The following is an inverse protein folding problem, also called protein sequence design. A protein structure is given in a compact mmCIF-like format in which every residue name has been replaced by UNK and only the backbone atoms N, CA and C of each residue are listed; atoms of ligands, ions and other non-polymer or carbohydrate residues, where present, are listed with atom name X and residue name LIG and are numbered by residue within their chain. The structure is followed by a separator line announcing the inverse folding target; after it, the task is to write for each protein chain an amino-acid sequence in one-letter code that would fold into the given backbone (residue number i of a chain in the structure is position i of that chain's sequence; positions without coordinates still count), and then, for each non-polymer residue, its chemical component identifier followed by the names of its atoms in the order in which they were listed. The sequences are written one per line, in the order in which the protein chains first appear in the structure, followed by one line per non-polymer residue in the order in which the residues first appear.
data_IF_805371698901
#
_entry.id   IF_805371698901
#
_cell.length_a   1.000
_cell.length_b   1.000
_cell.length_c   1.000
_cell.angle_alpha   90.00
_cell.angle_beta   90.00
_cell.angle_gamma   90.00
#
_symmetry.space_group_name_H-M   'P 1'
#
loop_
_entity.id
_entity.type
_entity.pdbx_description
1 polymer ?
#
# COMPACT_ATOMS: atom_id res chain seq x y z
N UNK A 1 -0.10 -8.77 10.25
CA UNK A 1 -0.27 -7.76 8.72
C UNK A 1 0.29 -6.68 9.16
N UNK A 2 0.27 -6.02 9.99
CA UNK A 2 0.59 -4.72 10.06
C UNK A 2 2.06 -4.31 10.00
N UNK A 3 3.22 -5.51 10.66
CA UNK A 3 4.55 -5.24 10.20
C UNK A 3 4.87 -5.06 9.25
N UNK A 4 4.58 -5.82 8.08
CA UNK A 4 4.93 -6.36 7.05
C UNK A 4 4.67 -4.75 6.22
N UNK A 5 3.34 -4.26 6.09
CA UNK A 5 2.71 -3.05 5.50
C UNK A 5 3.99 -1.69 6.75
N UNK A 6 4.05 -1.53 7.57
CA UNK A 6 4.96 -0.76 8.46
C UNK A 6 6.41 -0.55 7.57
N UNK A 7 6.95 -1.81 7.12
CA UNK A 7 8.36 -1.96 7.24
C UNK A 7 8.26 -1.35 5.31
N UNK A 8 7.28 -1.08 4.98
CA UNK A 8 7.40 -0.16 3.39
C UNK A 8 6.34 0.95 3.33
N UNK A 9 5.73 0.87 4.37
CA UNK A 9 4.81 2.22 4.38
C UNK A 9 6.39 3.45 5.27
N UNK A 10 6.52 3.20 5.98
CA UNK A 10 7.62 4.02 6.77
C UNK A 10 8.66 4.22 5.77
N UNK A 11 9.56 3.58 5.41
CA UNK A 11 10.45 4.06 4.26
C UNK A 11 10.08 4.83 3.19
N UNK A 12 8.93 4.69 2.10
CA UNK A 12 8.26 5.12 1.38
C UNK A 12 8.18 6.73 1.79
N UNK A 13 7.39 6.66 2.36
CA UNK A 13 6.90 8.15 3.42
C UNK A 13 7.96 8.99 3.64
N UNK A 14 9.19 8.35 4.34
CA UNK A 14 10.20 9.35 4.67
C UNK A 14 11.03 9.69 3.75
N UNK A 15 11.26 8.92 2.44
CA UNK A 15 11.45 9.27 1.30
C UNK A 15 10.93 10.75 0.52
N UNK A 16 9.92 10.89 0.71
CA UNK A 16 9.02 11.49 -0.06
C UNK A 16 7.80 10.78 -1.01
N UNK A 17 7.87 9.62 -1.01
CA UNK A 17 7.20 8.91 -1.97
C UNK A 17 5.38 8.96 -1.46
N UNK A 18 4.47 9.27 -2.55
CA UNK A 18 3.48 8.86 -1.94
C UNK A 18 3.32 7.25 -2.84
N UNK A 19 2.13 6.60 -2.00
CA UNK A 19 1.94 5.48 -2.03
C UNK A 19 0.62 4.56 -2.54
N UNK A 20 0.55 3.16 -3.11
CA UNK A 20 -0.37 2.79 -2.69
C UNK A 20 -0.07 0.99 -2.25
N UNK A 21 -0.94 0.87 -1.13
CA UNK A 21 -0.93 -0.12 -0.46
C UNK A 21 -1.81 -1.35 -0.90
N UNK A 22 -1.41 -1.98 -1.87
CA UNK A 22 -2.35 -3.11 -2.10
C UNK A 22 -2.13 -4.24 -0.75
N UNK A 23 -3.25 -4.46 0.16
CA UNK A 23 -3.42 -5.50 0.60
C UNK A 23 -3.41 -6.80 0.17
N UNK A 24 -3.14 -8.10 0.58
CA UNK A 24 -3.61 -9.67 0.69
C UNK A 24 -5.21 -9.53 1.09
N UNK A 25 -5.68 -10.16 -0.16
CA UNK A 25 -7.35 -10.54 -0.08
C UNK A 25 -7.53 -11.01 1.12
N UNK A 26 -6.61 -11.77 1.54
CA UNK A 26 -7.31 -12.84 3.02
C UNK A 26 -7.25 -12.02 4.38
N UNK A 27 -6.41 -10.83 4.22
CA UNK A 27 -6.40 -9.48 5.24
C UNK A 27 -6.04 -8.33 5.46
N UNK A 28 -7.23 -7.94 4.61
CA UNK A 28 -7.30 -6.72 4.09
C UNK A 28 -7.91 -5.46 5.24
N UNK A 29 -8.26 -5.83 6.40
CA UNK A 29 -9.31 -5.04 7.19
C UNK A 29 -8.19 -4.07 7.85
N UNK A 30 -7.06 -4.74 8.70
CA UNK A 30 -5.59 -4.08 8.69
C UNK A 30 -5.20 -3.03 8.18
N UNK A 31 -5.37 -3.11 6.78
CA UNK A 31 -4.61 -2.11 5.76
C UNK A 31 -5.73 -1.10 5.90
N UNK A 32 -6.74 -0.87 6.09
CA UNK A 32 -7.75 -0.27 5.70
C UNK A 32 -8.23 0.17 7.42
N UNK A 33 -8.13 -0.04 8.70
CA UNK A 33 -7.59 0.45 9.60
C UNK A 33 -6.45 1.65 9.62
N UNK A 34 -5.27 1.31 8.83
CA UNK A 34 -4.40 1.96 8.95
C UNK A 34 -4.76 2.87 8.41
N UNK A 35 -5.40 3.25 6.98
CA UNK A 35 -5.52 4.59 5.98
C UNK A 35 -6.38 5.08 6.85
N UNK A 36 -7.04 4.62 7.62
CA UNK A 36 -8.26 6.10 8.23
C UNK A 36 -7.48 6.18 9.42
N UNK A 37 -6.39 5.64 10.24
CA UNK A 37 -5.71 6.37 11.08
C UNK A 37 -4.89 7.08 10.62
N UNK A 38 -4.00 7.09 9.24
CA UNK A 38 -3.22 7.88 8.93
C UNK A 38 -3.84 9.15 8.37
N UNK A 39 -5.13 9.31 8.00
CA UNK A 39 -5.86 10.46 7.49
C UNK A 39 -6.07 10.92 9.13
N UNK A 40 -6.84 10.17 9.98
CA UNK A 40 -6.57 11.20 11.06
C UNK A 40 -5.23 11.49 11.97
N UNK A 41 -4.31 11.20 11.72
CA UNK A 41 -3.12 11.59 11.86
C UNK A 41 -2.66 12.79 11.25
N UNK A 42 -3.04 13.22 10.14
CA UNK A 42 -3.02 14.22 9.39
C UNK A 42 -2.19 14.11 8.01
N UNK A 43 -2.26 12.91 7.31
CA UNK A 43 -1.57 12.33 6.46
C UNK A 43 -2.30 13.58 4.72
N UNK A 44 -1.42 13.61 4.21
CA UNK A 44 -2.25 14.69 3.10
C UNK A 44 -3.18 14.01 2.33
N UNK A 45 -3.57 14.11 1.86
CA UNK A 45 -4.90 12.77 0.88
C UNK A 45 -3.81 12.88 -0.37
N UNK A 46 -4.22 11.61 -0.65
CA UNK A 46 -3.57 11.00 -1.84
C UNK A 46 -2.26 11.03 -1.70
N UNK A 47 -1.47 11.30 -0.22
CA UNK A 47 -0.34 10.65 -0.26
C UNK A 47 0.23 8.96 0.23
N UNK A 48 -0.78 8.38 1.34
CA UNK A 48 -1.27 6.83 1.35
C UNK A 48 -2.72 6.48 0.69
N UNK A 49 -2.44 5.53 0.39
CA UNK A 49 -3.62 5.31 -0.57
C UNK A 49 -3.78 3.14 -0.28
N UNK A 50 -4.76 3.02 0.45
CA UNK A 50 -5.01 1.53 0.18
C UNK A 50 -6.25 1.13 -0.73
N UNK A 51 -5.50 -0.06 -1.39
CA UNK A 51 -6.80 -0.26 -2.55
C UNK A 51 -6.49 -2.03 -2.58
N UNK A 52 -7.66 -2.54 -1.69
CA UNK A 52 -7.94 -3.72 -1.80
C UNK A 52 -8.11 -4.40 -3.11
N UNK A 53 -7.87 -5.78 -3.42
CA UNK A 53 -8.31 -6.30 -4.69
C UNK A 53 -7.07 -7.57 -5.31
N UNK A 54 -8.00 -8.41 -6.13
CA UNK A 54 -7.24 -9.42 -6.07
C UNK A 54 -5.62 -9.42 -6.83
N UNK A 55 -5.15 -10.17 -6.81
CA UNK A 55 -3.30 -10.09 -7.13
C UNK A 55 -3.36 -10.07 -8.76
N UNK A 56 -4.10 -10.65 -9.77
CA UNK A 56 -4.28 -10.97 -10.80
C UNK A 56 -5.03 -9.95 -11.53
N UNK A 57 -6.05 -8.85 -10.93
CA UNK A 57 -6.55 -7.59 -11.10
C UNK A 57 -5.64 -6.35 -11.11
N UNK A 58 -5.98 -6.32 -9.39
CA UNK A 58 -5.24 -5.31 -8.80
C UNK A 58 -3.38 -4.89 -8.81
N UNK A 59 -3.22 -6.22 -8.41
CA UNK A 59 -1.81 -6.58 -8.25
C UNK A 59 -1.02 -6.35 -9.68
N UNK A 60 -2.14 -7.32 -11.01
CA UNK A 60 -0.79 -6.68 -11.78
C UNK A 60 -0.99 -5.77 -12.85
N UNK A 61 -2.21 -4.96 -12.52
CA UNK A 61 -2.52 -3.42 -12.67
C UNK A 61 -1.59 -2.37 -12.35
N UNK A 62 -0.86 -2.56 -11.31
CA UNK A 62 -0.35 -1.65 -10.49
C UNK A 62 1.28 -2.00 -11.22
N UNK A 63 1.65 -3.32 -10.82
CA UNK A 63 3.30 -3.91 -11.40
C UNK A 63 3.26 -3.82 -12.98
N UNK A 64 2.42 -3.46 -13.58
CA UNK A 64 2.27 -2.68 -14.97
C UNK A 64 2.29 -1.01 -15.50
N UNK A 65 1.69 -0.64 -14.62
CA UNK A 65 1.40 0.84 -14.28
C UNK A 65 2.85 1.56 -15.10
N UNK A 66 2.71 2.50 -16.03
CA UNK A 66 3.98 3.21 -16.20
C UNK A 66 3.92 4.56 -15.28
N UNK A 67 3.21 4.81 -14.38
CA UNK A 67 3.17 5.88 -13.59
C UNK A 67 3.61 5.51 -11.98
N UNK A 68 4.08 3.93 -12.12
CA UNK A 68 4.53 3.76 -10.92
C UNK A 68 6.12 2.98 -10.81
N UNK A 69 6.64 4.09 -9.94
CA UNK A 69 8.19 3.90 -10.12
C UNK A 69 8.82 2.95 -9.81
N UNK A 70 8.34 1.88 -8.50
CA UNK A 70 8.97 1.07 -7.37
C UNK A 70 7.65 0.09 -7.26
N UNK A 71 7.72 -1.19 -7.40
CA UNK A 71 7.30 -2.16 -6.36
C UNK A 71 7.53 -2.68 -5.18
N UNK A 72 7.40 -2.64 -3.98
CA UNK A 72 7.76 -3.88 -3.28
C UNK A 72 6.88 -4.80 -2.93
N UNK A 73 7.12 -5.91 -3.56
CA UNK A 73 6.26 -7.34 -2.94
C UNK A 73 6.81 -8.06 -2.05
N UNK A 74 5.84 -8.63 -1.26
CA UNK A 74 6.35 -9.91 -0.09
C UNK A 74 5.14 -10.92 -0.53
N UNK A 75 5.62 -12.13 -1.31
CA UNK A 75 4.90 -13.23 -1.46
C UNK A 75 5.83 -14.63 -1.99
N UNK A 76 5.14 -15.51 -2.36
CA UNK A 76 5.68 -16.55 -3.00
C UNK A 76 6.44 -16.31 -4.69
N UNK A 77 7.20 -17.37 -4.71
CA UNK A 77 7.97 -17.06 -6.45
C UNK A 77 7.00 -17.93 -7.16
#
# INVERSE_FOLDING_TARGET
PMLMAAWKIGPALAAGNSLILKPSEKAPLTALRLAELAFEAGLPPGVFNVLPGYGEEAGRALGLHMDVDCIAFTGST
#
